data_IF_462811430610
#
_entry.id   IF_462811430610
#
_cell.length_a   1.000
_cell.length_b   1.000
_cell.length_c   1.000
_cell.angle_alpha   90.00
_cell.angle_beta   90.00
_cell.angle_gamma   90.00
#
_symmetry.space_group_name_H-M   'P 1'
#
loop_
_entity.id
_entity.type
_entity.pdbx_description
1 polymer ?
#
# COMPACT_ATOMS: atom_id res chain seq x y z
N UNK A 1 -8.16 -5.82 -16.50
CA UNK A 1 -8.29 -4.95 -15.54
C UNK A 1 -7.96 -5.54 -14.28
N UNK A 2 -7.02 -5.35 -13.92
CA UNK A 2 -6.21 -5.36 -12.42
C UNK A 2 -7.05 -5.98 -11.09
N UNK A 3 -7.44 -6.40 -10.30
CA UNK A 3 -7.99 -6.79 -9.54
C UNK A 3 -7.52 -6.48 -7.99
N UNK A 4 -7.63 -5.39 -7.24
CA UNK A 4 -6.69 -5.10 -6.35
C UNK A 4 -7.67 -5.42 -4.83
N UNK A 5 -6.73 -6.03 -3.96
CA UNK A 5 -7.23 -6.58 -2.60
C UNK A 5 -6.86 -5.90 -1.63
N UNK A 6 -7.23 -5.69 -0.45
CA UNK A 6 -6.98 -5.00 1.11
C UNK A 6 -7.26 -5.78 1.84
N UNK A 7 -6.24 -5.94 2.84
CA UNK A 7 -7.15 -6.48 4.73
C UNK A 7 -7.21 -5.76 5.47
N UNK A 8 -8.29 -5.54 6.07
CA UNK A 8 -8.30 -4.27 6.98
C UNK A 8 -8.75 -5.23 8.13
N UNK A 9 -8.18 -4.98 9.78
CA UNK A 9 -8.99 -5.99 10.53
C UNK A 9 -8.52 -6.92 10.57
N UNK A 10 -7.81 -7.88 9.78
CA UNK A 10 -7.57 -9.29 9.57
C UNK A 10 -8.70 -10.12 8.21
N UNK A 11 -9.41 -8.89 7.42
CA UNK A 11 -10.36 -9.25 7.22
C UNK A 11 -9.73 -8.71 5.31
N UNK A 12 -10.20 -9.74 4.64
CA UNK A 12 -9.73 -9.55 3.17
C UNK A 12 -10.68 -8.59 2.73
N UNK A 13 -11.02 -7.59 2.04
CA UNK A 13 -11.27 -6.80 1.11
C UNK A 13 -11.21 -6.65 -0.22
N UNK A 14 -12.28 -6.62 -1.20
CA UNK A 14 -12.33 -6.31 -2.63
C UNK A 14 -13.11 -7.29 -3.29
N UNK A 15 -12.75 -7.52 -4.63
CA UNK A 15 -11.94 -7.02 -5.78
C UNK A 15 -12.13 -5.35 -5.72
N UNK A 16 -11.51 -4.51 -5.69
CA UNK A 16 -11.80 -3.12 -5.76
C UNK A 16 -10.37 -2.43 -7.07
N UNK A 17 -10.31 -1.47 -7.50
CA UNK A 17 -9.29 -1.02 -8.55
C UNK A 17 -8.26 -0.16 -7.82
N UNK A 18 -7.07 0.09 -8.32
CA UNK A 18 -6.02 0.95 -7.83
C UNK A 18 -6.77 2.16 -8.11
N UNK A 19 -7.36 3.35 -8.28
CA UNK A 19 -7.89 4.18 -7.76
C UNK A 19 -8.77 4.19 -6.99
N UNK A 20 -9.74 2.89 -6.58
CA UNK A 20 -10.27 3.11 -5.38
C UNK A 20 -9.62 2.90 -4.40
N UNK A 21 -8.49 2.00 -4.50
CA UNK A 21 -7.26 1.77 -3.66
C UNK A 21 -6.66 3.28 -3.27
N UNK A 22 -6.22 3.92 -3.94
CA UNK A 22 -6.20 5.20 -3.73
C UNK A 22 -6.39 5.94 -2.99
N UNK A 23 -8.36 6.04 -3.81
CA UNK A 23 -9.41 6.52 -2.78
C UNK A 23 -9.49 6.71 -1.19
N UNK A 24 -9.49 5.46 -1.34
CA UNK A 24 -9.63 4.43 0.96
C UNK A 24 -8.29 4.83 1.19
N UNK A 25 -7.23 5.02 0.46
CA UNK A 25 -5.94 5.97 1.11
C UNK A 25 -6.16 7.36 1.61
N UNK A 26 -6.42 7.79 0.63
CA UNK A 26 -6.55 9.63 0.85
C UNK A 26 -7.76 9.47 1.62
N UNK A 27 -8.73 9.00 2.10
CA UNK A 27 -9.65 8.94 2.65
C UNK A 27 -9.51 8.50 4.46
N UNK A 28 -8.77 7.95 4.17
CA UNK A 28 -8.02 7.29 5.46
C UNK A 28 -8.70 5.87 6.02
N UNK A 29 -9.55 5.44 4.64
CA UNK A 29 -10.25 4.01 5.02
C UNK A 29 -8.92 2.57 4.65
N UNK A 30 -8.12 3.26 4.19
CA UNK A 30 -7.07 2.39 4.24
C UNK A 30 -5.74 2.74 4.72
N UNK A 31 -4.58 2.51 6.09
CA UNK A 31 -3.77 2.48 6.41
C UNK A 31 -2.74 1.68 5.48
N UNK A 32 -1.70 2.76 6.08
CA UNK A 32 -0.22 2.40 5.11
C UNK A 32 0.33 0.63 5.84
N UNK A 33 -0.11 0.37 6.87
CA UNK A 33 0.16 -0.70 7.69
C UNK A 33 -0.60 -1.71 6.82
N UNK A 34 -2.16 -1.33 6.39
CA UNK A 34 -3.05 -2.65 5.44
C UNK A 34 -2.02 -3.49 4.95
N UNK A 35 -2.61 -4.68 4.56
CA UNK A 35 -1.61 -5.48 3.44
C UNK A 35 -2.63 -5.10 2.15
N UNK A 36 -1.68 -5.05 1.69
CA UNK A 36 -2.51 -4.90 -0.35
C UNK A 36 -2.17 -6.06 -1.07
N UNK A 37 -2.61 -6.72 -1.93
CA UNK A 37 -2.55 -7.38 -3.24
C UNK A 37 -3.03 -7.17 -4.41
N UNK A 38 -2.69 -7.97 -5.43
CA UNK A 38 -3.26 -7.78 -6.68
C UNK A 38 -2.66 -9.33 -7.08
N UNK A 39 -3.78 -9.87 -8.29
CA UNK A 39 -3.38 -10.62 -9.27
C UNK A 39 -1.47 -11.12 -9.76
N UNK A 40 -0.64 -9.50 -9.74
CA UNK A 40 0.12 -9.67 -10.27
C UNK A 40 1.62 -9.75 -9.28
N UNK A 41 0.95 -9.63 -7.65
CA UNK A 41 2.11 -9.47 -6.97
C UNK A 41 2.17 -11.42 -6.45
N UNK A 42 3.03 -11.58 -5.92
CA UNK A 42 3.59 -12.47 -5.25
C UNK A 42 2.65 -12.93 -4.30
N UNK A 43 3.23 -11.87 -3.16
CA UNK A 43 2.37 -11.97 -1.56
C UNK A 43 1.79 -10.69 -1.43
N UNK A 44 0.85 -11.15 -0.08
CA UNK A 44 0.83 -9.51 0.16
C UNK A 44 1.87 -8.50 0.88
N UNK A 45 1.71 -7.47 0.29
CA UNK A 45 2.52 -6.04 1.07
C UNK A 45 1.80 -5.19 1.82
N UNK A 46 2.41 -4.41 2.32
CA UNK A 46 1.78 -3.22 3.42
C UNK A 46 1.58 -2.10 2.24
N UNK A 47 0.27 -1.40 1.81
CA UNK A 47 -0.47 -0.31 1.13
C UNK A 47 0.99 0.53 0.98
N UNK A 48 1.94 0.65 2.19
CA UNK A 48 2.77 1.78 2.11
C UNK A 48 4.19 1.59 0.95
N UNK A 49 4.05 -0.15 1.15
CA UNK A 49 5.25 -0.07 -0.19
C UNK A 49 4.73 -0.31 -1.59
N UNK A 50 3.44 0.00 -1.54
CA UNK A 50 3.10 0.17 -3.27
C UNK A 50 2.98 1.56 -3.65
N UNK A 51 4.22 1.84 -4.18
CA UNK A 51 4.52 3.01 -4.85
C UNK A 51 2.84 3.66 -5.82
N UNK A 52 2.37 4.56 -5.72
CA UNK A 52 1.04 5.68 -6.00
C UNK A 52 0.32 4.95 -5.04
N UNK A 53 0.06 4.12 -4.37
CA UNK A 53 -0.99 4.03 -3.21
C UNK A 53 -1.64 5.30 -2.44
N UNK A 54 0.15 5.49 -2.08
CA UNK A 54 0.03 7.17 -1.00
C UNK A 54 0.63 7.86 -1.94
N UNK A 55 0.24 9.06 -2.29
CA UNK A 55 0.86 9.30 -3.43
C UNK A 55 1.63 10.70 -2.49
N UNK A 56 1.52 10.75 -1.46
CA UNK A 56 2.41 12.24 -0.65
C UNK A 56 3.14 11.32 0.38
N UNK A 57 4.21 11.90 0.30
CA UNK A 57 5.64 11.81 1.27
C UNK A 57 5.95 10.09 0.83
N UNK A 58 6.83 10.38 -0.57
CA UNK A 58 7.82 9.73 -0.42
C UNK A 58 9.11 10.25 1.03
N UNK A 59 9.03 8.82 2.28
CA UNK A 59 10.42 8.91 2.83
C UNK A 59 10.07 7.22 3.36
N UNK A 60 10.32 6.44 2.40
CA UNK A 60 10.97 5.40 3.01
C UNK A 60 12.16 5.78 2.57
N UNK A 61 13.37 5.93 3.44
CA UNK A 61 14.34 5.88 3.07
C UNK A 61 14.83 4.88 4.49
N UNK A 62 15.47 3.76 3.82
CA UNK A 62 15.85 2.72 4.83
C UNK A 62 17.33 2.97 5.05
N UNK A 63 17.70 3.59 3.79
CA UNK A 63 19.20 3.97 3.47
C UNK A 63 19.99 5.54 3.44
N UNK A 64 19.36 5.93 4.77
CA UNK A 64 20.40 7.04 5.14
C UNK A 64 21.27 5.86 6.19
N UNK A 65 22.17 5.79 5.81
CA UNK A 65 23.54 5.17 6.94
C UNK A 65 23.90 6.84 7.39
N UNK A 66 23.97 6.92 8.22
CA UNK A 66 24.86 8.00 8.79
C UNK A 66 26.60 7.76 8.12
N UNK A 67 27.17 8.19 7.02
CA UNK A 67 28.09 8.79 7.09
C UNK A 67 29.05 8.46 8.41
N UNK A 68 29.46 7.51 8.79
CA UNK A 68 30.26 7.56 10.04
C UNK A 68 31.77 8.50 9.82
N UNK A 69 32.28 9.26 10.75
CA UNK A 69 33.03 10.14 10.71
C UNK A 69 34.21 8.93 10.66
#
# INVERSE_FOLDING_TARGET
MIQWYYAKGGQQMGPVTFEELQALATSGGLMPGDLVWNQSMKDWLPASSVSGIFNGTSSFSPYATPPSS
#
